data_IF_579720329769
#
_entry.id   IF_579720329769
#
_cell.length_a   1.000
_cell.length_b   1.000
_cell.length_c   1.000
_cell.angle_alpha   90.00
_cell.angle_beta   90.00
_cell.angle_gamma   90.00
#
_symmetry.space_group_name_H-M   'P 1'
#
loop_
_entity.id
_entity.type
_entity.pdbx_description
1 polymer ?
#
# COMPACT_ATOMS: atom_id res chain seq x y z
N UNK A 1 0.93 11.39 -18.65
CA UNK A 1 0.42 10.10 -18.04
C UNK A 1 0.91 8.88 -18.06
N UNK A 2 1.38 8.44 -19.02
CA UNK A 2 2.11 6.79 -19.02
C UNK A 2 2.79 7.12 -18.42
N UNK A 3 3.87 8.25 -18.17
CA UNK A 3 5.24 8.72 -17.64
C UNK A 3 5.03 8.66 -15.79
N UNK A 4 4.27 8.92 -15.48
CA UNK A 4 3.88 8.84 -14.09
C UNK A 4 3.40 7.38 -13.49
N UNK A 5 2.91 6.88 -13.99
CA UNK A 5 2.56 5.68 -13.74
C UNK A 5 3.50 4.91 -13.94
N UNK A 6 4.41 4.85 -14.86
CA UNK A 6 5.52 3.88 -15.09
C UNK A 6 6.55 4.62 -13.91
N UNK A 7 6.68 4.97 -13.44
CA UNK A 7 8.00 6.02 -12.90
C UNK A 7 7.32 5.72 -11.07
N UNK A 8 6.06 5.42 -10.86
CA UNK A 8 5.19 5.02 -9.69
C UNK A 8 5.32 2.88 -9.66
N UNK A 9 5.49 2.57 -10.73
CA UNK A 9 5.47 1.61 -10.87
C UNK A 9 6.71 0.69 -10.66
N UNK A 10 7.76 1.43 -11.00
CA UNK A 10 9.08 1.69 -10.72
C UNK A 10 9.27 1.85 -9.72
N UNK A 11 9.21 2.89 -8.87
CA UNK A 11 9.25 2.86 -7.29
C UNK A 11 8.43 1.72 -6.49
N UNK A 12 7.29 1.37 -7.05
CA UNK A 12 7.05 0.28 -6.15
C UNK A 12 7.66 -0.92 -6.18
N UNK A 13 8.54 -1.61 -7.14
CA UNK A 13 9.34 -2.37 -7.65
C UNK A 13 10.51 -1.98 -6.63
N UNK A 14 11.12 -0.85 -6.65
CA UNK A 14 12.40 -0.49 -6.22
C UNK A 14 12.05 -0.54 -4.02
N UNK A 15 10.97 -0.46 -3.92
CA UNK A 15 10.34 -0.36 -2.58
C UNK A 15 10.92 -1.93 -2.50
N UNK A 16 9.66 -2.92 -3.20
CA UNK A 16 9.83 -4.10 -2.60
C UNK A 16 10.82 -4.86 -3.00
N UNK A 17 12.20 -4.06 -3.82
CA UNK A 17 12.94 -4.79 -3.51
C UNK A 17 14.09 -4.75 -2.59
N UNK A 18 14.14 -3.37 -2.04
CA UNK A 18 14.51 -2.81 -0.70
C UNK A 18 13.73 -3.77 0.48
N UNK A 19 13.06 -4.21 0.30
CA UNK A 19 11.97 -4.76 1.28
C UNK A 19 12.58 -5.98 1.44
N UNK A 20 12.95 -6.94 0.30
CA UNK A 20 12.90 -7.97 0.28
C UNK A 20 14.70 -8.44 0.57
N UNK A 21 15.81 -7.26 0.38
CA UNK A 21 16.94 -7.43 0.44
C UNK A 21 17.15 -7.19 1.97
N UNK A 22 16.08 -6.20 2.78
CA UNK A 22 16.37 -5.89 4.14
C UNK A 22 15.96 -7.43 5.24
N UNK A 23 14.79 -8.08 4.69
CA UNK A 23 14.08 -8.99 5.18
C UNK A 23 15.40 -10.10 5.19
N UNK A 24 15.93 -10.62 3.66
CA UNK A 24 16.71 -11.60 3.98
C UNK A 24 18.40 -10.85 4.73
N UNK A 25 18.69 -9.38 4.54
CA UNK A 25 19.90 -9.18 5.86
C UNK A 25 19.79 -9.95 6.67
N UNK A 26 18.17 -8.93 8.15
CA UNK A 26 17.61 -9.40 8.96
C UNK A 26 17.82 -11.03 9.64
N UNK A 27 17.07 -11.86 8.61
CA UNK A 27 17.42 -13.46 8.22
C UNK A 27 18.16 -13.53 8.58
N UNK A 28 19.43 -13.44 7.27
CA UNK A 28 20.70 -13.71 8.24
C UNK A 28 21.73 -13.46 9.58
N UNK A 29 21.42 -12.13 9.15
CA UNK A 29 21.89 -12.18 10.99
C UNK A 29 21.05 -13.17 12.03
N UNK A 30 19.56 -12.96 12.21
CA UNK A 30 19.15 -14.02 12.69
C UNK A 30 19.53 -15.70 13.11
N UNK A 31 19.72 -16.14 11.76
CA UNK A 31 20.46 -17.58 11.28
C UNK A 31 22.01 -17.30 11.94
N UNK A 32 22.68 -16.13 11.49
CA UNK A 32 23.95 -16.09 12.58
C UNK A 32 24.13 -16.28 13.21
N UNK A 33 23.24 -15.78 14.57
CA UNK A 33 22.93 -15.37 16.06
C UNK A 33 23.07 -17.06 16.81
N UNK A 34 21.61 -17.58 15.81
CA UNK A 34 21.48 -19.38 16.10
C UNK A 34 22.61 -20.24 16.02
N UNK A 35 23.21 -20.21 15.06
CA UNK A 35 24.62 -20.98 14.87
C UNK A 35 25.50 -20.31 15.66
N UNK A 36 25.55 -19.03 16.22
CA UNK A 36 26.35 -18.56 17.31
C UNK A 36 25.98 -18.90 19.02
N UNK A 37 24.82 -19.43 18.82
CA UNK A 37 24.18 -19.93 20.63
C UNK A 37 24.68 -20.91 20.17
N UNK A 38 24.95 -22.02 19.09
CA UNK A 38 25.07 -23.25 19.24
C UNK A 38 26.60 -23.85 19.25
N UNK A 39 27.16 -23.33 18.71
CA UNK A 39 28.37 -23.36 18.81
C UNK A 39 28.88 -22.99 20.29
N UNK A 40 28.46 -22.10 21.30
CA UNK A 40 28.17 -21.24 22.27
C UNK A 40 27.61 -22.36 23.34
N UNK A 41 27.25 -23.15 22.91
CA UNK A 41 25.98 -24.38 23.80
C UNK A 41 27.19 -25.82 23.49
N UNK A 42 28.29 -25.71 22.93
CA UNK A 42 29.26 -27.30 22.71
C UNK A 42 28.43 -27.70 21.38
N UNK A 43 26.71 -27.45 20.85
CA UNK A 43 25.93 -28.53 20.20
C UNK A 43 27.06 -28.55 19.01
N UNK A 44 27.46 -27.49 18.36
CA UNK A 44 28.51 -27.98 16.92
C UNK A 44 29.67 -27.67 18.10
N UNK A 45 30.36 -28.91 17.54
CA UNK A 45 31.63 -29.04 18.17
C UNK A 45 33.10 -28.35 17.36
N UNK A 46 33.46 -27.56 17.70
CA UNK A 46 34.97 -26.60 17.79
C UNK A 46 35.60 -26.28 18.03
N UNK A 47 37.03 -26.98 18.01
CA UNK A 47 38.26 -26.73 18.11
C UNK A 47 38.42 -25.85 19.55
N UNK A 48 39.16 -25.92 20.47
CA UNK A 48 38.63 -24.61 21.61
C UNK A 48 39.14 -23.76 21.37
N UNK A 49 40.62 -23.66 20.27
CA UNK A 49 41.72 -22.62 19.97
C UNK A 49 40.92 -21.70 19.03
N UNK A 50 40.28 -22.15 18.03
CA UNK A 50 39.47 -21.43 17.09
C UNK A 50 37.71 -21.75 17.66
N UNK A 51 37.43 -21.58 18.53
CA UNK A 51 35.55 -21.46 18.90
C UNK A 51 35.59 -20.08 19.20
N UNK A 52 36.54 -18.54 19.69
CA UNK A 52 36.63 -17.58 20.14
C UNK A 52 36.59 -16.80 18.80
N UNK A 53 37.67 -17.40 18.25
CA UNK A 53 38.15 -16.49 16.30
C UNK A 53 36.48 -16.81 15.87
N UNK A 54 36.03 -17.69 15.88
CA UNK A 54 34.88 -17.90 14.69
C UNK A 54 33.66 -17.46 15.48
N UNK A 55 33.64 -17.45 16.90
CA UNK A 55 32.34 -16.77 17.50
C UNK A 55 32.62 -15.42 16.96
N UNK A 56 33.41 -15.00 17.12
CA UNK A 56 33.73 -13.25 17.30
C UNK A 56 33.77 -12.48 15.49
N UNK A 57 34.13 -13.94 14.69
CA UNK A 57 33.48 -13.33 13.19
C UNK A 57 32.06 -13.41 12.92
N UNK A 58 31.23 -14.29 13.62
CA UNK A 58 29.97 -15.14 12.90
C UNK A 58 29.14 -13.54 13.26
N UNK A 59 29.36 -13.25 15.09
CA UNK A 59 28.71 -12.21 15.52
C UNK A 59 28.95 -11.11 14.98
N UNK A 60 30.34 -10.62 14.06
CA UNK A 60 30.52 -9.34 13.55
C UNK A 60 29.38 -9.21 11.99
N UNK A 61 29.93 -10.74 11.54
CA UNK A 61 28.91 -10.78 10.19
C UNK A 61 27.16 -10.93 10.52
N UNK A 62 26.73 -11.28 11.77
CA UNK A 62 25.59 -10.87 11.89
C UNK A 62 25.14 -9.55 12.24
N UNK A 63 26.02 -8.84 13.08
CA UNK A 63 25.41 -7.28 13.17
C UNK A 63 25.81 -6.24 11.77
N UNK A 64 26.90 -6.82 10.68
CA UNK A 64 27.02 -5.79 9.83
C UNK A 64 25.25 -5.99 9.17
N UNK A 65 24.94 -7.20 8.90
CA UNK A 65 23.97 -7.57 7.92
C UNK A 65 22.27 -7.36 8.36
N UNK A 66 22.39 -7.66 10.02
CA UNK A 66 21.47 -6.41 10.65
C UNK A 66 21.18 -4.74 10.25
N UNK A 67 22.84 -3.91 10.75
CA UNK A 67 22.81 -2.38 10.79
C UNK A 67 22.72 -2.81 8.86
N UNK A 68 22.90 -3.29 7.90
CA UNK A 68 22.29 -2.88 6.97
C UNK A 68 21.13 -3.32 6.63
N UNK A 69 20.24 -4.04 7.07
CA UNK A 69 18.94 -4.18 6.89
C UNK A 69 18.06 -3.60 7.28
N UNK A 70 18.31 -2.90 9.00
CA UNK A 70 17.61 -1.51 9.65
C UNK A 70 17.86 -0.45 8.41
N UNK A 71 19.20 0.04 8.12
CA UNK A 71 19.37 1.24 7.34
C UNK A 71 18.89 1.00 5.86
N UNK A 72 18.28 -0.13 5.24
CA UNK A 72 17.80 0.09 4.30
C UNK A 72 16.19 -0.13 4.79
N UNK A 73 15.52 0.09 5.90
CA UNK A 73 14.16 -0.40 5.91
C UNK A 73 14.34 1.62 6.34
N UNK A 74 15.15 1.78 6.73
CA UNK A 74 14.35 3.33 7.66
C UNK A 74 15.22 4.54 6.71
N UNK A 75 16.18 4.73 5.92
CA UNK A 75 17.01 5.62 4.78
C UNK A 75 15.87 5.65 3.60
N UNK A 76 14.99 4.81 3.00
CA UNK A 76 14.14 5.09 2.36
C UNK A 76 12.87 5.17 2.76
N UNK A 77 12.10 6.47 2.93
CA UNK A 77 10.67 6.78 3.37
C UNK A 77 9.87 5.81 2.31
N UNK A 78 8.89 5.07 2.76
CA UNK A 78 8.10 4.29 1.52
C UNK A 78 7.08 5.68 1.12
N UNK A 79 7.29 6.09 0.05
CA UNK A 79 6.29 7.10 -0.68
C UNK A 79 4.50 6.43 -0.21
N UNK A 80 3.90 7.11 0.19
CA UNK A 80 2.66 6.74 0.37
C UNK A 80 2.08 6.52 -0.87
N UNK A 81 1.38 5.35 -1.51
CA UNK A 81 1.06 4.89 -2.43
C UNK A 81 0.13 6.17 -2.64
N UNK A 82 -0.28 6.85 -3.84
CA UNK A 82 -1.56 7.83 -3.91
C UNK A 82 -2.46 7.02 -3.66
N UNK A 83 -3.26 7.56 -2.73
CA UNK A 83 -4.65 7.04 -2.60
C UNK A 83 -5.24 7.07 -3.55
N UNK A 84 -5.75 6.08 -4.19
CA UNK A 84 -6.81 5.88 -5.25
C UNK A 84 -8.10 5.63 -4.47
N UNK A 85 -8.89 7.01 -5.24
CA UNK A 85 -9.70 6.81 -4.84
C UNK A 85 -11.36 6.51 -5.43
N UNK A 86 -11.94 5.46 -5.40
CA UNK A 86 -13.13 5.82 -6.16
C UNK A 86 -14.48 6.19 -5.67
N UNK A 87 -14.97 7.61 -6.29
CA UNK A 87 -16.26 7.89 -5.29
C UNK A 87 -17.55 7.92 -5.79
N UNK A 88 -18.88 8.15 -5.34
CA UNK A 88 -20.04 7.73 -5.78
C UNK A 88 -20.28 9.48 -6.55
N UNK A 89 -21.49 10.22 -7.29
CA UNK A 89 -21.76 11.17 -7.41
C UNK A 89 -21.60 12.19 -6.26
N UNK A 90 -22.56 11.84 -5.10
CA UNK A 90 -22.58 12.65 -4.06
C UNK A 90 -20.67 13.12 -3.27
N UNK A 91 -20.25 12.12 -3.34
CA UNK A 91 -19.13 11.97 -2.73
C UNK A 91 -17.84 12.79 -3.93
N UNK A 92 -18.31 13.02 -4.62
CA UNK A 92 -17.37 13.59 -5.92
C UNK A 92 -17.53 15.08 -5.65
N UNK A 93 -19.27 15.28 -5.98
CA UNK A 93 -19.41 16.98 -5.22
C UNK A 93 -18.89 17.24 -4.02
N UNK A 94 -19.07 16.62 -3.17
CA UNK A 94 -18.07 17.09 -1.46
C UNK A 94 -16.98 16.92 -1.83
N UNK A 95 -16.22 16.18 -2.75
CA UNK A 95 -14.87 16.29 -2.90
C UNK A 95 -14.38 17.66 -3.37
N UNK A 96 -14.83 18.54 -4.34
CA UNK A 96 -14.47 19.44 -5.48
C UNK A 96 -14.93 20.65 -4.96
N UNK A 97 -15.77 20.46 -3.46
CA UNK A 97 -16.60 21.75 -3.17
C UNK A 97 -15.36 21.61 -1.83
N UNK A 98 -14.03 20.73 -1.18
CA UNK A 98 -13.56 20.77 -0.51
C UNK A 98 -12.23 20.98 -1.62
N UNK A 99 -12.09 21.35 -2.50
CA UNK A 99 -10.54 21.63 -3.06
C UNK A 99 -10.07 20.64 -3.42
N UNK A 100 -10.31 19.37 -3.53
CA UNK A 100 -9.08 18.09 -3.93
C UNK A 100 -9.76 18.26 -5.59
N UNK A 101 -8.27 17.83 -5.74
CA UNK A 101 -7.49 18.37 -6.97
C UNK A 101 -7.08 16.73 -7.90
N UNK A 102 -6.86 15.80 -6.79
CA UNK A 102 -6.58 14.57 -7.58
C UNK A 102 -6.99 13.52 -8.61
N UNK A 103 -6.48 12.76 -8.34
CA UNK A 103 -7.45 12.13 -9.41
C UNK A 103 -8.39 11.32 -9.01
N UNK A 104 -9.69 11.28 -9.69
CA UNK A 104 -11.00 10.63 -8.86
C UNK A 104 -10.96 9.44 -10.05
N UNK A 105 -11.18 8.26 -9.93
CA UNK A 105 -12.11 7.32 -10.09
C UNK A 105 -13.40 7.03 -10.02
N UNK A 106 -14.19 6.86 -11.18
CA UNK A 106 -15.43 6.64 -11.31
C UNK A 106 -15.96 5.45 -12.19
N UNK A 107 -17.18 4.87 -11.89
CA UNK A 107 -17.70 3.61 -12.78
C UNK A 107 -18.21 4.46 -13.60
N UNK A 108 -18.48 3.83 -14.97
CA UNK A 108 -19.84 4.41 -15.89
C UNK A 108 -21.00 4.64 -15.25
N UNK A 109 -21.53 3.89 -14.50
CA UNK A 109 -23.01 4.46 -13.70
C UNK A 109 -22.35 5.51 -12.57
N UNK A 110 -21.75 5.55 -12.15
CA UNK A 110 -21.48 7.44 -11.68
C UNK A 110 -21.02 8.54 -12.22
N UNK A 111 -20.35 7.82 -13.71
CA UNK A 111 -20.08 8.88 -14.47
C UNK A 111 -21.64 9.43 -14.79
N UNK A 112 -22.53 8.38 -15.82
CA UNK A 112 -23.61 8.72 -16.38
C UNK A 112 -24.37 9.95 -15.59
N UNK A 113 -24.32 9.86 -14.34
CA UNK A 113 -25.07 10.62 -13.08
C UNK A 113 -24.45 11.73 -12.74
N UNK A 114 -23.48 12.37 -13.30
CA UNK A 114 -22.55 13.53 -13.22
C UNK A 114 -22.80 14.32 -13.93
N UNK A 115 -23.22 16.10 -13.72
CA UNK A 115 -23.23 16.99 -14.56
C UNK A 115 -22.05 16.91 -15.02
N UNK A 116 -22.09 17.41 -16.53
CA UNK A 116 -21.20 17.71 -17.28
C UNK A 116 -20.03 18.43 -17.24
N UNK A 117 -20.31 19.73 -16.36
CA UNK A 117 -19.59 20.21 -15.86
C UNK A 117 -18.80 19.95 -14.75
N UNK A 118 -18.89 18.89 -14.05
CA UNK A 118 -18.22 18.38 -13.27
C UNK A 118 -17.00 17.14 -13.59
N UNK A 119 -17.39 16.54 -14.87
CA UNK A 119 -16.85 16.16 -16.04
C UNK A 119 -15.66 16.01 -15.93
N UNK A 120 -15.59 17.86 -16.52
CA UNK A 120 -14.66 18.73 -17.30
C UNK A 120 -13.74 19.36 -16.38
N UNK A 121 -14.36 19.43 -14.66
CA UNK A 121 -13.56 20.23 -13.78
C UNK A 121 -12.58 19.05 -13.09
N UNK A 122 -13.22 17.64 -12.64
CA UNK A 122 -12.80 16.62 -12.00
C UNK A 122 -11.68 15.88 -12.95
N UNK A 123 -10.19 15.57 -12.35
CA UNK A 123 -9.39 14.53 -13.02
C UNK A 123 -9.93 13.15 -12.85
N UNK A 124 -10.75 13.26 -13.68
CA UNK A 124 -11.84 11.95 -13.41
C UNK A 124 -11.00 10.44 -14.36
N UNK A 125 -10.97 9.36 -13.67
CA UNK A 125 -10.81 7.97 -14.92
C UNK A 125 -11.70 7.59 -14.57
N UNK A 126 -12.58 6.80 -15.76
CA UNK A 126 -13.72 5.86 -15.77
C UNK A 126 -13.00 4.45 -15.98
N UNK A 127 -13.74 3.40 -15.00
CA UNK A 127 -13.08 2.02 -14.38
C UNK A 127 -14.44 1.24 -15.17
N UNK A 128 -14.14 0.23 -15.99
CA UNK A 128 -15.07 -0.50 -16.36
C UNK A 128 -15.02 -1.53 -15.27
N UNK A 129 -16.75 -2.27 -14.74
CA UNK A 129 -16.52 -3.05 -13.85
C UNK A 129 -18.00 -3.81 -14.17
N UNK A 130 -17.88 -5.27 -13.69
CA UNK A 130 -19.01 -5.86 -14.45
C UNK A 130 -19.69 -5.74 -13.76
N UNK A 131 -21.19 -6.14 -15.21
CA UNK A 131 -22.80 -6.66 -13.28
C UNK A 131 -22.36 -7.74 -12.58
N UNK A 132 -22.09 -8.44 -12.65
CA UNK A 132 -21.62 -9.84 -11.86
C UNK A 132 -20.97 -9.19 -10.76
N UNK A 133 -19.48 -8.81 -10.65
CA UNK A 133 -18.80 -7.79 -9.82
C UNK A 133 -19.49 -7.20 -8.87
N UNK A 134 -20.27 -6.32 -9.41
CA UNK A 134 -21.67 -5.27 -8.87
C UNK A 134 -22.73 -6.08 -7.86
N UNK A 135 -22.64 -6.86 -8.45
CA UNK A 135 -24.12 -7.90 -7.98
C UNK A 135 -23.71 -8.47 -6.39
N UNK A 136 -22.77 -8.83 -5.91
CA UNK A 136 -21.92 -9.18 -4.91
C UNK A 136 -22.09 -8.24 -3.79
N UNK A 137 -22.25 -6.70 -4.17
CA UNK A 137 -22.63 -5.69 -3.59
C UNK A 137 -23.72 -5.20 -3.19
N UNK A 138 -24.88 -5.66 -4.28
CA UNK A 138 -26.28 -5.29 -4.72
C UNK A 138 -26.58 -4.54 -3.05
N UNK A 139 -26.35 -5.18 -1.87
CA UNK A 139 -27.22 -4.50 -0.43
C UNK A 139 -26.77 -3.24 -0.49
N UNK A 140 -25.77 -2.35 -1.26
CA UNK A 140 -25.54 -1.63 -0.24
C UNK A 140 -26.16 -0.52 -1.93
N UNK A 141 -26.84 -0.50 -2.65
CA UNK A 141 -27.67 -0.16 -3.61
C UNK A 141 -26.96 0.35 -5.01
N UNK A 142 -27.51 0.34 -6.09
CA UNK A 142 -26.70 0.17 -7.82
C UNK A 142 -25.26 1.05 -7.60
N UNK A 143 -25.29 2.38 -7.62
CA UNK A 143 -24.14 3.18 -7.62
C UNK A 143 -22.92 2.79 -6.51
N UNK A 144 -23.44 2.76 -5.22
CA UNK A 144 -22.46 2.46 -4.16
C UNK A 144 -21.80 0.92 -4.52
N UNK A 145 -22.65 -0.11 -5.21
CA UNK A 145 -22.26 -1.50 -5.21
C UNK A 145 -21.65 -1.30 -6.60
N UNK A 146 -21.62 -0.47 -7.48
CA UNK A 146 -20.50 -0.70 -8.76
C UNK A 146 -19.29 0.53 -8.28
N UNK A 147 -19.34 1.32 -7.31
CA UNK A 147 -18.04 2.15 -6.66
C UNK A 147 -17.26 1.00 -5.15
N UNK A 148 -17.93 0.35 -4.93
CA UNK A 148 -17.31 -0.80 -4.21
C UNK A 148 -16.24 -1.79 -5.11
N UNK A 149 -16.99 -2.19 -5.91
CA UNK A 149 -16.96 -3.44 -6.92
C UNK A 149 -15.64 -2.82 -7.62
N UNK A 150 -15.58 -2.14 -8.37
CA UNK A 150 -14.69 -0.96 -8.46
C UNK A 150 -13.47 -1.03 -7.73
N UNK A 151 -13.90 -0.42 -6.60
CA UNK A 151 -12.41 0.24 -5.68
C UNK A 151 -11.60 -1.33 -5.32
N UNK A 152 -12.48 -2.83 -5.03
CA UNK A 152 -11.97 -3.59 -4.80
C UNK A 152 -11.02 -4.31 -6.01
N UNK A 153 -11.48 -3.99 -7.66
CA UNK A 153 -10.62 -4.23 -8.44
C UNK A 153 -9.31 -3.56 -8.44
N UNK A 154 -8.81 -2.21 -8.37
CA UNK A 154 -8.30 -1.64 -8.12
C UNK A 154 -7.38 -0.96 -6.68
N UNK A 155 -7.61 -1.65 -5.63
CA UNK A 155 -7.76 -1.60 -4.46
C UNK A 155 -7.56 0.21 -4.07
N UNK A 156 -8.80 0.77 -3.69
CA UNK A 156 -9.07 2.06 -3.85
C UNK A 156 -10.33 2.08 -2.94
N UNK A 157 -9.53 3.39 -1.80
CA UNK A 157 -10.68 3.47 -1.17
C UNK A 157 -12.10 3.80 -1.66
N UNK A 158 -13.42 3.71 -1.08
CA UNK A 158 -14.56 4.20 -1.75
C UNK A 158 -14.92 5.49 -0.99
N UNK A 159 -15.21 6.79 -1.76
CA UNK A 159 -15.62 8.00 -0.96
C UNK A 159 -17.28 7.90 -1.56
N UNK A 160 -18.00 8.29 -0.33
CA UNK A 160 -19.39 8.27 -0.43
C UNK A 160 -19.77 9.21 1.04
N UNK A 161 -20.95 9.54 1.18
CA UNK A 161 -21.89 10.79 2.25
C UNK A 161 -22.21 9.53 3.59
N UNK A 162 -21.51 8.08 2.93
CA UNK A 162 -22.42 7.56 4.57
C UNK A 162 -20.51 6.83 5.06
N UNK A 163 -20.23 6.20 5.67
CA UNK A 163 -19.26 5.81 6.42
C UNK A 163 -19.51 4.19 6.74
N UNK A 164 -18.65 3.30 6.07
CA UNK A 164 -19.15 2.17 5.90
C UNK A 164 -18.26 1.10 5.50
N UNK A 165 -18.38 -0.32 6.32
CA UNK A 165 -17.42 -1.16 5.67
C UNK A 165 -18.01 -2.28 4.74
N UNK A 166 -17.50 -2.96 3.75
CA UNK A 166 -18.19 -3.25 2.77
C UNK A 166 -16.88 -4.79 2.18
N UNK A 167 -16.78 -5.54 3.23
CA UNK A 167 -15.85 -6.65 2.76
C UNK A 167 -14.68 -5.87 3.14
N UNK A 168 -13.67 -6.23 2.37
CA UNK A 168 -12.32 -5.58 2.37
C UNK A 168 -11.93 -4.27 1.86
N UNK A 169 -13.29 -3.39 1.37
CA UNK A 169 -13.24 -2.26 0.97
C UNK A 169 -14.08 -1.19 1.79
N UNK A 170 -13.02 0.04 2.22
CA UNK A 170 -13.15 0.90 3.25
C UNK A 170 -13.91 2.03 2.44
N UNK A 171 -15.18 2.21 2.81
CA UNK A 171 -16.41 3.80 2.26
C UNK A 171 -15.73 4.71 3.11
N UNK A 172 -15.10 5.41 3.18
CA UNK A 172 -15.27 7.17 3.75
C UNK A 172 -15.63 8.25 3.67
N UNK A 173 -15.33 9.08 4.31
CA UNK A 173 -16.24 10.40 4.12
C UNK A 173 -15.19 11.89 3.05
N UNK A 174 -16.05 12.30 2.19
CA UNK A 174 -14.71 13.54 1.96
C UNK A 174 -13.93 13.91 2.99
N UNK A 175 -14.25 14.79 4.31
CA UNK A 175 -13.65 14.55 5.23
C UNK A 175 -12.43 13.94 5.17
N UNK A 176 -12.59 12.63 5.82
CA UNK A 176 -11.45 11.58 6.45
C UNK A 176 -10.58 11.66 5.21
N UNK A 177 -10.59 11.52 4.06
CA UNK A 177 -10.03 11.93 2.68
C UNK A 177 -8.91 13.43 3.18
N UNK A 178 -9.83 13.96 3.01
CA UNK A 178 -9.24 15.47 3.19
C UNK A 178 -7.94 15.92 4.81
N UNK A 179 -8.62 15.21 5.95
CA UNK A 179 -7.67 14.89 7.08
C UNK A 179 -6.40 14.08 6.65
N UNK A 180 -6.30 13.14 6.05
CA UNK A 180 -5.31 12.17 5.77
C UNK A 180 -4.71 12.93 4.67
N UNK A 181 -4.97 13.86 3.54
CA UNK A 181 -4.35 14.57 2.89
C UNK A 181 -3.27 15.99 3.89
N UNK A 182 -4.40 16.73 4.65
CA UNK A 182 -3.83 17.55 5.14
C UNK A 182 -2.63 17.40 6.36
N UNK A 183 -2.61 16.30 7.08
CA UNK A 183 -2.05 15.49 7.54
C UNK A 183 -0.15 14.61 7.61
N UNK A 184 -0.03 14.67 6.03
CA UNK A 184 1.33 15.01 5.54
C UNK A 184 1.99 15.92 5.28
#
# INVERSE_FOLDING_TARGET
>A
MEELDELMEEVIKKVKFRDTVAAIAISTAFISFGILILILLDIIYISLEFRTAISILILILAWLSMLLGIYMLTSIPTPSLPLKIIADSQGILELLEKGYDGKIYVTMETFKKLPPKVGLKANMQVIDVSKEEAEEYAKFGDELSYAIAGAKKIRAKVVSKRKLKAGDVEVVTPEDIMKTLSSK
#
